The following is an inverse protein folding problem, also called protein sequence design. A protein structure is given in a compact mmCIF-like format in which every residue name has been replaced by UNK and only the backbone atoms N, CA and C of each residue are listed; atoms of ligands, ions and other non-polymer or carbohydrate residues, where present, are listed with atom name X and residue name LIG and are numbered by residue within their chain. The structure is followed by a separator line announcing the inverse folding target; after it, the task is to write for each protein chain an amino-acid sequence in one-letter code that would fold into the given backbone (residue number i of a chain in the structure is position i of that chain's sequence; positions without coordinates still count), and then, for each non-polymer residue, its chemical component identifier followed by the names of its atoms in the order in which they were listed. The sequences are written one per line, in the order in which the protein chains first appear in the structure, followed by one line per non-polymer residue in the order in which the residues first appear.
data_IF_887441639896
#
_entry.id   IF_887441639896
#
_cell.length_a   1.000
_cell.length_b   1.000
_cell.length_c   1.000
_cell.angle_alpha   90.00
_cell.angle_beta   90.00
_cell.angle_gamma   90.00
#
_symmetry.space_group_name_H-M   'P 1'
#
loop_
_entity.id
_entity.type
_entity.pdbx_description
1 polymer ?
#
# COMPACT_ATOMS: atom_id res chain seq x y z
N UNK A 1 7.77 -6.26 2.80
CA UNK A 1 6.96 -7.54 3.51
C UNK A 1 5.91 -8.06 2.79
N UNK A 2 5.72 -9.91 2.72
CA UNK A 2 4.03 -10.37 1.85
C UNK A 2 3.13 -9.99 2.36
N UNK A 3 1.75 -10.08 1.86
CA UNK A 3 0.71 -10.55 2.25
C UNK A 3 0.73 -10.25 3.84
N UNK A 4 -0.44 -10.58 4.59
CA UNK A 4 -0.34 -11.20 5.87
C UNK A 4 -1.41 -12.67 5.46
N UNK A 5 -0.99 -13.57 6.20
CA UNK A 5 -1.35 -14.40 6.19
C UNK A 5 -2.97 -14.47 7.16
N UNK A 6 -3.39 -15.68 7.10
CA UNK A 6 -4.74 -16.02 7.94
C UNK A 6 -4.64 -16.07 9.14
N UNK A 7 -3.19 -16.66 9.46
CA UNK A 7 -2.11 -16.87 10.88
C UNK A 7 -1.86 -16.06 10.94
N UNK A 8 -1.41 -14.67 10.21
CA UNK A 8 -1.04 -13.04 10.92
C UNK A 8 -2.09 -12.70 11.27
N UNK A 9 -3.03 -12.87 10.73
CA UNK A 9 -4.42 -12.12 11.34
C UNK A 9 -4.79 -12.63 12.68
N UNK A 10 -4.78 -13.80 12.78
CA UNK A 10 -4.66 -14.16 14.44
C UNK A 10 -4.00 -13.83 15.46
N UNK A 11 -2.76 -13.43 15.09
CA UNK A 11 -1.96 -12.91 16.13
C UNK A 11 -2.56 -11.41 16.28
N UNK A 12 -3.22 -11.01 15.48
CA UNK A 12 -3.91 -9.09 15.92
C UNK A 12 -4.38 -9.65 17.29
N UNK A 13 -4.47 -7.83 17.96
CA UNK A 13 -4.75 -8.07 19.25
C UNK A 13 -6.93 -8.33 19.43
N UNK A 14 -7.03 -7.52 17.92
CA UNK A 14 -8.66 -7.57 17.36
C UNK A 14 -9.39 -8.83 17.27
N UNK A 15 -8.06 -10.05 17.18
CA UNK A 15 -8.39 -11.53 16.94
C UNK A 15 -7.88 -12.23 18.15
N UNK A 16 -7.91 -12.10 19.10
CA UNK A 16 -7.48 -12.66 20.36
C UNK A 16 -8.36 -13.51 21.00
N UNK A 17 -9.65 -13.87 20.42
CA UNK A 17 -10.88 -14.49 20.77
C UNK A 17 -10.89 -15.55 19.54
N UNK A 18 -10.53 -15.17 18.55
CA UNK A 18 -10.79 -16.63 17.32
C UNK A 18 -10.34 -17.84 18.20
N UNK A 19 -11.22 -18.84 17.83
CA UNK A 19 -10.66 -19.94 17.88
C UNK A 19 -10.86 -20.86 16.48
N UNK A 20 -9.31 -21.51 15.93
CA UNK A 20 -9.64 -22.17 14.68
C UNK A 20 -10.52 -23.81 14.87
N UNK A 21 -10.81 -24.01 13.92
CA UNK A 21 -12.15 -24.98 14.47
C UNK A 21 -12.17 -26.47 13.29
N UNK A 22 -11.33 -26.12 12.13
CA UNK A 22 -11.08 -26.63 11.33
C UNK A 22 -10.24 -25.32 10.30
N UNK A 23 -9.17 -26.84 9.46
CA UNK A 23 -8.82 -26.40 7.77
C UNK A 23 -7.43 -25.72 8.23
N UNK A 24 -6.84 -26.37 9.15
CA UNK A 24 -5.34 -25.46 9.92
C UNK A 24 -4.77 -25.29 8.51
N UNK A 25 -4.07 -26.26 7.58
CA UNK A 25 -3.27 -26.11 6.82
C UNK A 25 -3.61 -24.57 5.72
N UNK A 26 -4.66 -24.48 5.44
CA UNK A 26 -5.20 -23.02 5.09
C UNK A 26 -4.74 -21.74 5.89
N UNK A 27 -4.34 -21.83 6.58
CA UNK A 27 -4.16 -21.00 7.67
C UNK A 27 -2.33 -20.35 6.88
N UNK A 28 -1.89 -20.47 6.52
CA UNK A 28 -0.92 -19.58 5.70
C UNK A 28 -1.09 -19.20 4.03
N UNK A 29 -2.68 -19.57 3.87
CA UNK A 29 -2.91 -18.89 2.42
C UNK A 29 -2.99 -17.39 3.19
N UNK A 30 -2.49 -16.47 1.85
CA UNK A 30 -2.65 -14.79 2.15
C UNK A 30 -3.88 -14.39 1.99
N UNK A 31 -3.80 -13.53 2.99
CA UNK A 31 -5.29 -13.00 2.95
C UNK A 31 -5.52 -11.15 2.42
N UNK A 32 -6.36 -10.89 1.06
CA UNK A 32 -5.99 -9.84 0.36
C UNK A 32 -7.25 -8.98 0.98
N UNK A 33 -8.17 -9.66 1.57
CA UNK A 33 -9.46 -8.89 2.46
C UNK A 33 -10.43 -9.40 3.42
N UNK A 34 -10.67 -8.52 4.02
CA UNK A 34 -11.74 -9.01 4.94
C UNK A 34 -13.19 -8.49 4.89
N UNK A 35 -14.27 -9.02 4.75
CA UNK A 35 -15.53 -8.74 4.49
C UNK A 35 -16.72 -9.50 5.43
N UNK A 36 -16.98 -9.15 5.75
CA UNK A 36 -19.09 -9.18 6.31
C UNK A 36 -20.00 -9.31 5.35
N UNK A 37 -19.99 -10.48 5.38
CA UNK A 37 -21.68 -10.90 4.75
C UNK A 37 -22.66 -12.25 5.44
N UNK A 38 -23.85 -11.68 5.06
CA UNK A 38 -24.35 -12.69 5.33
C UNK A 38 -25.19 -13.93 4.77
N UNK A 39 -24.84 -13.64 3.34
CA UNK A 39 -25.29 -13.84 2.03
C UNK A 39 -24.43 -15.65 1.85
N UNK A 40 -25.34 -16.43 1.38
CA UNK A 40 -25.08 -17.88 1.07
C UNK A 40 -25.07 -17.65 -0.05
N UNK A 41 -24.77 -16.75 -1.13
CA UNK A 41 -24.42 -16.60 -2.66
C UNK A 41 -23.48 -15.99 -2.51
N UNK A 42 -22.58 -15.64 -1.51
CA UNK A 42 -21.78 -14.55 -1.36
C UNK A 42 -20.12 -14.71 -2.54
N UNK A 43 -20.29 -16.15 -2.92
CA UNK A 43 -18.99 -16.64 -3.44
C UNK A 43 -19.16 -16.13 -4.89
N UNK A 44 -20.00 -15.37 -5.29
CA UNK A 44 -20.10 -14.67 -6.37
C UNK A 44 -19.36 -13.48 -7.07
N UNK A 45 -19.36 -13.01 -5.50
CA UNK A 45 -19.19 -11.80 -5.47
C UNK A 45 -17.18 -11.47 -5.07
N UNK A 46 -16.84 -12.70 -5.26
CA UNK A 46 -15.25 -12.63 -4.16
C UNK A 46 -14.48 -12.43 -5.62
N UNK A 47 -13.38 -11.89 -5.41
CA UNK A 47 -12.06 -11.71 -6.17
C UNK A 47 -11.10 -12.71 -5.73
N UNK A 48 -10.80 -13.55 -4.73
CA UNK A 48 -10.32 -14.17 -4.52
C UNK A 48 -8.97 -13.46 -3.02
N UNK A 49 -9.11 -14.66 -1.92
CA UNK A 49 -8.17 -13.83 -0.90
C UNK A 49 -8.73 -13.36 0.11
N UNK A 50 -10.16 -13.27 0.40
CA UNK A 50 -10.90 -12.28 1.05
C UNK A 50 -11.30 -13.74 2.53
N UNK A 51 -11.08 -12.97 3.85
CA UNK A 51 -11.31 -14.05 4.90
C UNK A 51 -12.61 -13.09 5.16
N UNK A 52 -13.97 -14.46 5.18
CA UNK A 52 -15.38 -13.81 5.36
C UNK A 52 -15.79 -13.71 7.12
N UNK A 53 -16.59 -12.73 7.41
CA UNK A 53 -17.30 -12.43 8.96
C UNK A 53 -18.82 -12.62 8.49
N UNK A 54 -19.50 -13.43 9.49
CA UNK A 54 -20.64 -13.74 9.83
C UNK A 54 -21.25 -14.06 11.01
N UNK A 55 -22.18 -13.79 11.27
CA UNK A 55 -23.32 -14.46 12.24
C UNK A 55 -23.57 -15.30 12.31
N UNK A 56 -23.29 -16.06 11.14
CA UNK A 56 -24.06 -17.42 11.32
C UNK A 56 -25.80 -17.13 10.52
N UNK A 57 -25.81 -16.20 11.02
CA UNK A 57 -27.63 -15.66 10.79
C UNK A 57 -28.47 -17.21 9.62
N UNK A 58 -28.01 -16.77 8.66
CA UNK A 58 -28.44 -17.73 7.45
C UNK A 58 -27.87 -18.79 7.35
N UNK A 59 -26.86 -19.12 8.17
CA UNK A 59 -26.27 -20.70 8.15
C UNK A 59 -27.55 -21.33 9.36
N UNK A 60 -28.12 -20.75 10.28
CA UNK A 60 -28.92 -21.07 11.62
C UNK A 60 -30.09 -22.50 10.64
N UNK A 61 -30.30 -21.30 9.71
CA UNK A 61 -31.73 -21.66 9.29
C UNK A 61 -31.59 -22.60 8.02
N UNK A 62 -30.51 -23.06 7.50
CA UNK A 62 -30.04 -24.45 6.72
C UNK A 62 -30.58 -25.31 6.60
N UNK A 63 -30.31 -26.60 5.81
CA UNK A 63 -29.71 -27.78 6.32
C UNK A 63 -28.38 -27.78 6.11
N UNK A 64 -28.01 -28.72 6.98
CA UNK A 64 -26.49 -29.37 7.36
C UNK A 64 -25.99 -29.41 5.77
N UNK A 65 -26.92 -30.05 4.51
CA UNK A 65 -26.00 -30.26 3.08
C UNK A 65 -25.96 -28.70 2.26
N UNK A 66 -26.87 -27.87 2.67
CA UNK A 66 -27.09 -26.50 2.09
C UNK A 66 -25.72 -25.89 2.77
N UNK A 67 -25.66 -25.94 4.13
CA UNK A 67 -24.26 -25.18 4.77
C UNK A 67 -22.95 -25.55 4.28
N UNK A 68 -22.76 -26.94 4.48
CA UNK A 68 -21.73 -27.46 3.60
C UNK A 68 -21.55 -26.89 1.97
N UNK A 69 -22.49 -27.11 1.53
CA UNK A 69 -22.62 -26.43 0.14
C UNK A 69 -22.47 -24.96 0.14
N UNK A 70 -22.55 -24.53 0.72
CA UNK A 70 -22.02 -23.22 0.80
C UNK A 70 -20.47 -22.78 1.31
N UNK A 71 -19.98 -23.68 2.15
CA UNK A 71 -18.76 -23.40 2.79
C UNK A 71 -18.04 -24.13 1.21
N UNK A 72 -18.48 -25.48 0.55
CA UNK A 72 -17.89 -25.40 -1.05
C UNK A 72 -17.55 -24.04 -1.74
N UNK A 73 -19.01 -23.55 -2.17
CA UNK A 73 -18.59 -22.64 -2.52
C UNK A 73 -18.09 -20.82 -2.15
N UNK A 74 -17.67 -20.77 -1.52
CA UNK A 74 -16.95 -19.80 -0.61
C UNK A 74 -15.41 -20.41 -0.85
N UNK A 75 -14.95 -21.34 -0.90
CA UNK A 75 -13.63 -22.50 -1.16
C UNK A 75 -13.02 -22.38 -2.65
N UNK A 76 -14.71 -22.66 -3.78
CA UNK A 76 -14.44 -22.53 -5.34
C UNK A 76 -14.18 -20.84 -5.46
N UNK A 77 -14.91 -20.19 -4.80
CA UNK A 77 -14.74 -18.45 -5.33
C UNK A 77 -13.47 -18.28 -4.75
N UNK A 78 -12.46 -18.51 -4.16
CA UNK A 78 -11.44 -18.34 -4.00
C UNK A 78 -11.18 -17.73 -2.62
N UNK A 79 -12.58 -17.88 -1.85
CA UNK A 79 -12.23 -17.26 -0.18
C UNK A 79 -11.16 -18.29 0.11
N UNK A 80 -10.27 -17.65 1.56
CA UNK A 80 -8.91 -18.29 2.30
C UNK A 80 -10.06 -18.59 3.50
N UNK A 81 -11.01 -18.32 4.06
CA UNK A 81 -11.73 -18.70 5.45
C UNK A 81 -12.76 -17.83 5.87
N UNK A 82 -13.65 -18.62 6.34
CA UNK A 82 -15.10 -18.25 7.06
C UNK A 82 -14.66 -18.12 8.52
N UNK A 83 -14.96 -17.11 9.30
CA UNK A 83 -15.01 -16.51 10.92
C UNK A 83 -16.72 -16.44 11.61
N UNK A 84 -17.16 -17.23 12.07
CA UNK A 84 -18.37 -17.18 12.98
C UNK A 84 -18.33 -16.67 13.89
N UNK A 85 -19.21 -15.74 14.04
CA UNK A 85 -19.66 -15.21 15.83
C UNK A 85 -20.65 -16.10 15.97
N UNK A 86 -20.60 -16.89 17.51
CA UNK A 86 -21.28 -17.65 17.70
C UNK A 86 -22.21 -17.10 19.04
N UNK A 87 -22.39 -16.44 19.06
CA UNK A 87 -23.38 -15.43 20.42
C UNK A 87 -24.97 -15.33 20.26
N UNK A 88 -25.41 -15.44 18.47
CA UNK A 88 -26.38 -15.20 18.09
C UNK A 88 -27.13 -16.43 17.96
N UNK A 89 -28.02 -16.42 17.04
CA UNK A 89 -29.07 -17.64 16.29
C UNK A 89 -27.85 -18.31 15.96
N UNK A 90 -26.89 -19.14 15.35
CA UNK A 90 -25.57 -19.52 15.54
C UNK A 90 -24.59 -19.70 16.71
N UNK A 91 -25.33 -20.79 17.60
CA UNK A 91 -24.64 -20.82 18.93
C UNK A 91 -23.12 -21.98 19.18
N UNK A 92 -23.49 -23.22 17.96
CA UNK A 92 -22.21 -23.84 17.74
C UNK A 92 -22.13 -24.28 16.31
N UNK A 93 -20.84 -24.30 15.68
CA UNK A 93 -20.96 -24.66 13.80
C UNK A 93 -21.62 -26.30 13.81
N UNK A 94 -22.50 -26.76 12.89
CA UNK A 94 -23.40 -27.61 12.12
C UNK A 94 -21.86 -28.73 12.19
N UNK A 95 -22.17 -30.02 12.70
CA UNK A 95 -21.31 -30.67 12.51
C UNK A 95 -20.88 -31.01 10.85
N UNK A 96 -21.51 -30.98 9.70
CA UNK A 96 -21.62 -30.47 8.90
C UNK A 96 -20.95 -30.28 8.43
N UNK A 97 -21.23 -29.02 8.77
CA UNK A 97 -20.09 -27.43 8.04
C UNK A 97 -18.70 -27.60 8.64
N UNK A 98 -18.38 -27.87 9.91
CA UNK A 98 -16.73 -28.52 10.43
C UNK A 98 -16.47 -29.62 9.84
N UNK A 99 -17.18 -30.86 9.08
CA UNK A 99 -16.44 -31.97 8.40
C UNK A 99 -15.60 -31.20 7.08
N UNK A 100 -16.68 -30.71 6.25
CA UNK A 100 -16.96 -30.38 4.65
C UNK A 100 -15.44 -29.05 4.90
N UNK A 101 -15.22 -28.06 5.98
CA UNK A 101 -13.98 -27.24 6.40
C UNK A 101 -12.66 -28.14 6.48
N UNK A 102 -12.53 -29.24 7.23
CA UNK A 102 -11.72 -30.13 7.40
C UNK A 102 -11.47 -30.81 6.04
N UNK A 103 -12.57 -31.17 5.48
CA UNK A 103 -12.34 -31.91 4.09
C UNK A 103 -11.42 -31.21 2.90
N UNK A 104 -11.47 -29.90 2.86
CA UNK A 104 -11.18 -28.78 2.13
C UNK A 104 -9.98 -28.41 2.69
N UNK A 105 -9.59 -28.80 3.73
CA UNK A 105 -8.69 -27.79 4.62
C UNK A 105 -9.10 -26.29 4.35
N UNK A 106 -10.17 -26.08 4.53
CA UNK A 106 -10.42 -24.48 4.76
C UNK A 106 -11.02 -23.50 5.84
N UNK A 107 -10.17 -22.67 6.65
CA UNK A 107 -10.19 -22.06 7.79
C UNK A 107 -11.16 -21.82 8.44
N UNK A 108 -12.18 -22.48 8.98
CA UNK A 108 -12.68 -22.38 9.90
C UNK A 108 -13.00 -21.55 11.22
N UNK A 109 -12.95 -20.05 11.20
CA UNK A 109 -12.62 -19.98 12.68
C UNK A 109 -14.21 -19.31 13.42
N UNK A 110 -13.87 -19.56 14.88
CA UNK A 110 -15.22 -19.12 15.76
C UNK A 110 -14.77 -17.88 16.79
N UNK A 111 -15.93 -17.31 16.90
CA UNK A 111 -15.47 -16.24 18.04
C UNK A 111 -16.74 -16.20 18.93
N UNK A 112 -16.83 -16.86 20.53
CA UNK A 112 -17.22 -17.49 21.65
C UNK A 112 -18.36 -16.45 22.33
N UNK A 113 -17.62 -15.06 22.30
CA UNK A 113 -18.34 -13.98 23.01
C UNK A 113 -18.32 -12.77 21.51
N UNK A 114 -19.60 -11.71 21.69
CA UNK A 114 -19.50 -10.62 20.61
C UNK A 114 -17.99 -10.11 20.52
N UNK A 115 -18.09 -10.09 19.07
CA UNK A 115 -17.07 -8.95 18.70
C UNK A 115 -17.55 -8.38 17.83
N UNK A 116 -16.98 -6.76 17.47
CA UNK A 116 -17.38 -5.85 17.07
C UNK A 116 -16.70 -6.24 15.38
N UNK A 117 -17.28 -6.42 14.46
CA UNK A 117 -16.56 -7.11 12.99
C UNK A 117 -16.32 -5.56 12.93
N UNK A 118 -16.38 -4.33 13.07
CA UNK A 118 -15.63 -3.17 12.57
C UNK A 118 -14.60 -3.22 13.20
N UNK A 119 -14.06 -3.88 14.03
CA UNK A 119 -12.78 -3.49 14.97
C UNK A 119 -12.09 -4.64 14.25
N UNK A 120 -12.61 -6.11 13.96
CA UNK A 120 -11.80 -6.68 13.00
C UNK A 120 -11.79 -6.32 11.70
N UNK A 121 -12.49 -6.00 11.25
CA UNK A 121 -12.34 -5.56 9.89
C UNK A 121 -11.18 -4.36 9.77
N UNK A 122 -11.47 -3.30 10.51
CA UNK A 122 -10.50 -2.41 10.48
C UNK A 122 -9.45 -2.73 11.00
N UNK A 123 -8.68 -3.82 11.81
CA UNK A 123 -7.32 -4.72 12.36
C UNK A 123 -6.87 -4.99 11.27
N UNK A 124 -7.59 -5.80 10.76
CA UNK A 124 -7.33 -6.81 9.18
C UNK A 124 -6.71 -5.93 8.13
N UNK A 125 -7.76 -4.67 7.93
CA UNK A 125 -7.38 -3.79 6.50
C UNK A 125 -5.94 -3.11 6.73
N UNK A 126 -5.92 -2.76 8.06
CA UNK A 126 -4.47 -1.76 8.80
C UNK A 126 -3.79 -2.28 8.45
N UNK A 127 -3.79 -3.99 8.81
CA UNK A 127 -2.37 -5.02 8.62
C UNK A 127 -2.59 -5.27 6.94
N UNK A 128 -3.43 -5.33 6.07
CA UNK A 128 -2.82 -5.10 4.72
C UNK A 128 -2.65 -3.81 4.18
N UNK A 129 -3.31 -2.98 4.35
CA UNK A 129 -3.13 -1.99 3.78
C UNK A 129 -1.97 -1.04 4.76
N UNK A 130 -0.76 -1.94 5.23
CA UNK A 130 0.24 -1.31 6.08
C UNK A 130 1.34 -1.74 5.23
N UNK A 131 1.08 -1.71 4.18
CA UNK A 131 1.20 -1.71 2.68
C UNK A 131 0.22 -0.53 1.78
N UNK A 132 0.96 0.74 2.43
CA UNK A 132 0.43 1.70 2.03
C UNK A 132 -0.51 2.83 2.92
N UNK A 133 0.42 2.92 3.91
CA UNK A 133 0.53 4.20 4.26
C UNK A 133 1.65 4.77 3.45
N UNK A 134 1.57 5.79 2.88
CA UNK A 134 2.81 6.38 1.89
C UNK A 134 3.39 7.14 3.27
N UNK A 135 4.57 6.67 3.29
CA UNK A 135 5.44 7.65 4.29
C UNK A 135 5.32 9.08 3.53
N UNK A 136 5.18 10.10 4.63
CA UNK A 136 4.88 11.92 3.96
C UNK A 136 5.79 11.49 2.64
N UNK A 137 6.85 10.96 2.86
CA UNK A 137 7.66 10.82 1.23
C UNK A 137 7.10 10.58 0.10
N UNK A 138 6.16 9.24 0.57
CA UNK A 138 5.74 8.62 -0.94
C UNK A 138 4.64 9.21 -1.52
N UNK A 139 3.77 9.83 -1.20
CA UNK A 139 3.11 10.79 -2.09
C UNK A 139 3.60 11.49 -2.51
N UNK A 140 4.80 11.59 -2.78
CA UNK A 140 5.32 12.71 -3.99
C UNK A 140 6.00 11.69 -5.41
N UNK A 141 5.88 10.42 -4.44
CA UNK A 141 6.52 9.43 -5.33
C UNK A 141 5.10 8.81 -5.84
N UNK A 142 4.50 8.38 -5.81
CA UNK A 142 2.93 8.19 -6.11
C UNK A 142 2.69 8.91 -7.53
N UNK A 143 2.41 10.61 -7.25
CA UNK A 143 2.27 11.41 -8.93
C UNK A 143 3.25 11.16 -9.35
N UNK A 144 4.29 10.95 -9.29
CA UNK A 144 5.48 11.08 -10.19
C UNK A 144 5.62 9.37 -10.56
N UNK A 145 5.19 8.31 -10.16
CA UNK A 145 4.58 7.20 -10.66
C UNK A 145 3.42 7.38 -11.61
N UNK A 146 2.67 7.89 -11.51
CA UNK A 146 0.86 8.39 -12.07
C UNK A 146 1.39 8.97 -13.29
N UNK A 147 2.11 10.17 -13.01
CA UNK A 147 2.96 10.90 -14.46
C UNK A 147 3.45 10.09 -15.02
N UNK A 148 4.27 8.91 -14.85
CA UNK A 148 5.12 8.18 -15.58
C UNK A 148 3.87 7.43 -16.62
N UNK A 149 3.18 6.66 -16.04
CA UNK A 149 2.36 5.78 -16.03
C UNK A 149 1.13 6.52 -17.41
N UNK A 150 1.10 7.84 -16.69
CA UNK A 150 -0.23 8.44 -18.07
C UNK A 150 0.78 8.93 -19.06
N UNK A 151 1.99 8.67 -19.28
CA UNK A 151 2.82 9.24 -20.07
C UNK A 151 2.86 11.10 -20.21
N UNK A 152 2.24 11.29 -19.07
CA UNK A 152 2.85 12.68 -18.65
C UNK A 152 3.72 13.98 -18.01
N UNK A 153 4.84 12.46 -17.99
CA UNK A 153 6.07 12.70 -17.00
C UNK A 153 6.85 14.33 -17.77
N UNK A 154 7.19 13.96 -19.28
CA UNK A 154 7.71 14.49 -19.95
C UNK A 154 7.36 16.21 -20.22
N UNK A 155 6.49 15.99 -20.65
CA UNK A 155 5.44 17.17 -20.72
C UNK A 155 5.41 18.33 -19.33
N UNK A 156 5.02 17.55 -17.96
CA UNK A 156 5.21 18.31 -16.95
C UNK A 156 6.23 18.98 -16.62
N UNK A 157 7.39 17.79 -16.58
CA UNK A 157 9.17 18.12 -16.47
C UNK A 157 9.27 19.16 -17.46
N UNK A 158 8.87 19.38 -18.58
CA UNK A 158 9.46 20.65 -19.77
C UNK A 158 8.47 21.66 -19.26
N UNK A 159 7.15 21.88 -19.16
CA UNK A 159 6.74 22.82 -18.23
C UNK A 159 7.87 23.49 -17.08
N UNK A 160 8.15 22.60 -16.09
CA UNK A 160 8.43 23.14 -15.19
C UNK A 160 10.37 23.82 -15.56
N UNK A 161 10.97 22.66 -16.10
CA UNK A 161 12.39 22.84 -16.23
C UNK A 161 12.68 23.18 -17.73
N UNK A 162 12.03 23.43 -18.75
CA UNK A 162 12.22 23.54 -19.95
C UNK A 162 13.45 24.36 -20.21
N UNK A 163 13.33 25.78 -19.90
CA UNK A 163 14.33 27.00 -20.28
C UNK A 163 15.67 26.23 -19.39
N UNK A 164 15.44 25.93 -18.49
CA UNK A 164 16.87 25.29 -17.53
C UNK A 164 17.32 23.86 -18.41
N UNK A 165 16.70 22.75 -19.23
CA UNK A 165 16.73 22.05 -19.58
C UNK A 165 17.51 22.04 -21.31
N UNK A 166 16.93 23.67 -22.15
CA UNK A 166 17.28 24.48 -23.13
C UNK A 166 19.22 24.45 -22.94
N UNK A 167 19.53 24.15 -21.54
CA UNK A 167 20.99 25.29 -21.56
C UNK A 167 22.13 24.23 -22.18
N UNK A 168 23.38 24.61 -22.50
CA UNK A 168 24.05 23.86 -22.93
C UNK A 168 24.98 22.90 -21.52
N UNK A 169 25.39 21.84 -22.30
CA UNK A 169 25.45 20.47 -20.92
C UNK A 169 26.54 20.81 -19.72
N UNK A 170 27.36 21.72 -19.66
CA UNK A 170 27.81 21.85 -18.67
C UNK A 170 27.26 23.27 -17.87
N UNK A 171 26.92 24.42 -17.83
CA UNK A 171 25.57 24.95 -17.28
C UNK A 171 24.34 24.39 -17.00
N UNK A 172 23.85 23.14 -17.73
CA UNK A 172 22.91 22.48 -17.53
C UNK A 172 22.97 22.10 -16.16
N UNK A 173 23.71 20.70 -16.25
CA UNK A 173 24.19 19.92 -14.93
C UNK A 173 24.57 20.75 -14.12
N UNK A 174 25.12 22.07 -14.19
CA UNK A 174 25.95 22.49 -12.93
C UNK A 174 24.37 22.86 -12.18
N UNK A 175 23.39 23.72 -13.41
CA UNK A 175 22.43 24.44 -12.34
C UNK A 175 21.45 23.30 -11.93
N UNK A 176 20.90 22.62 -12.79
CA UNK A 176 20.54 21.38 -11.78
C UNK A 176 20.67 21.09 -10.98
N UNK A 177 22.37 20.21 -10.03
CA UNK A 177 22.45 20.20 -9.40
C UNK A 177 22.34 21.43 -8.58
N UNK A 178 22.58 22.29 -8.55
CA UNK A 178 22.28 23.31 -7.37
C UNK A 178 20.78 23.62 -6.92
N UNK A 179 20.28 23.51 -8.09
CA UNK A 179 18.59 23.62 -8.00
C UNK A 179 18.42 22.22 -6.54
N UNK A 180 18.40 21.14 -7.15
CA UNK A 180 18.77 19.88 -6.35
C UNK A 180 19.03 20.32 -4.72
N UNK A 181 20.19 21.00 -4.55
CA UNK A 181 20.95 21.20 -3.12
C UNK A 181 20.09 22.45 -3.15
N UNK A 182 19.30 23.48 -3.31
CA UNK A 182 18.70 24.65 -2.77
C UNK A 182 17.54 24.12 -2.39
N UNK A 183 16.86 23.22 -2.87
CA UNK A 183 15.61 22.29 -2.38
C UNK A 183 15.60 21.44 -1.37
N UNK A 184 16.71 20.76 -1.60
CA UNK A 184 17.00 19.86 -0.45
C UNK A 184 17.72 20.62 0.76
N UNK A 185 18.14 21.63 0.57
CA UNK A 185 18.82 22.42 2.01
C UNK A 185 17.89 23.54 2.34
N UNK A 186 16.51 23.16 1.90
CA UNK A 186 15.76 24.68 2.13
C UNK A 186 15.71 25.86 1.90
N UNK A 187 16.43 26.32 0.81
CA UNK A 187 17.39 27.41 0.36
C UNK A 187 18.36 28.07 1.43
N UNK A 188 18.54 27.73 2.40
CA UNK A 188 19.90 27.65 3.44
C UNK A 188 21.24 27.54 2.89
N UNK A 189 21.35 28.61 1.99
CA UNK A 189 22.87 29.10 1.35
C UNK A 189 24.58 28.57 1.80
N UNK A 190 23.98 28.29 2.91
CA UNK A 190 25.47 28.40 3.75
C UNK A 190 25.20 26.52 3.97
N UNK A 191 24.55 25.52 3.85
CA UNK A 191 24.31 24.62 4.15
C UNK A 191 24.38 23.99 2.40
N UNK A 192 23.89 24.74 1.38
CA UNK A 192 24.14 24.32 -0.47
C UNK A 192 25.48 24.18 -0.58
N UNK A 193 26.10 25.42 -0.28
CA UNK A 193 27.47 26.08 -0.89
C UNK A 193 28.26 24.56 0.35
N UNK A 194 28.39 24.04 1.70
CA UNK A 194 28.75 22.61 2.02
C UNK A 194 28.24 22.03 1.00
N UNK A 195 27.48 21.55 0.60
CA UNK A 195 26.87 20.56 0.05
C UNK A 195 27.57 20.23 -1.52
N UNK A 196 27.82 21.06 -2.13
CA UNK A 196 28.59 21.42 -3.39
C UNK A 196 29.76 21.46 -3.31
N UNK A 197 30.65 22.02 -2.53
CA UNK A 197 31.70 22.29 -1.95
C UNK A 197 32.10 23.38 -2.83
N UNK A 198 31.31 24.29 -2.73
CA UNK A 198 31.33 25.81 -3.80
C UNK A 198 31.31 26.77 -2.55
N UNK A 199 31.83 28.03 -2.55
CA UNK A 199 31.93 29.42 -2.16
C UNK A 199 30.39 29.70 -1.99
N UNK A 200 29.68 30.65 -0.73
CA UNK A 200 28.54 31.22 -0.69
C UNK A 200 28.14 31.89 -2.09
N UNK A 201 29.23 33.13 -2.74
CA UNK A 201 28.99 33.71 -3.77
C UNK A 201 28.34 32.97 -4.83
N UNK A 202 29.08 32.11 -4.84
CA UNK A 202 28.85 30.62 -6.27
C UNK A 202 27.27 30.26 -5.95
N UNK A 203 27.04 30.06 -5.13
CA UNK A 203 25.45 29.91 -4.71
C UNK A 203 24.65 30.93 -5.24
N UNK A 204 24.71 32.24 -4.74
CA UNK A 204 23.96 33.20 -4.88
C UNK A 204 24.05 33.28 -6.18
N UNK A 205 25.56 33.48 -6.74
CA UNK A 205 25.13 33.86 -8.34
C UNK A 205 24.04 32.56 -9.22
N UNK A 206 24.59 31.51 -9.07
CA UNK A 206 23.49 30.24 -9.77
C UNK A 206 22.12 30.17 -9.12
N UNK A 207 21.59 31.29 -7.80
CA UNK A 207 20.28 30.99 -7.82
C UNK A 207 19.40 31.91 -8.07
N UNK A 208 20.40 33.31 -8.88
CA UNK A 208 20.02 34.22 -9.51
C UNK A 208 19.88 33.71 -11.07
N UNK A 209 20.78 33.45 -11.87
CA UNK A 209 20.40 32.32 -12.66
C UNK A 209 18.94 31.39 -12.97
N UNK A 210 18.88 30.86 -11.90
CA UNK A 210 18.04 29.85 -11.78
C UNK A 210 16.66 30.69 -11.68
N UNK A 211 16.59 32.18 -10.63
CA UNK A 211 15.59 32.75 -10.53
C UNK A 211 15.33 33.37 -11.79
N UNK A 212 16.18 33.95 -12.87
CA UNK A 212 16.11 34.40 -14.00
C UNK A 212 15.39 33.46 -14.78
N UNK A 213 15.54 32.27 -14.81
CA UNK A 213 15.06 30.87 -15.86
C UNK A 213 13.49 30.67 -15.35
N UNK A 214 13.57 30.61 -14.07
CA UNK A 214 12.59 29.51 -13.65
C UNK A 214 11.39 30.03 -13.19
N UNK A 215 12.02 31.37 -12.75
CA UNK A 215 10.76 32.53 -12.45
C UNK A 215 10.84 32.50 -10.24
N UNK A 216 9.65 32.71 -9.54
CA UNK A 216 9.52 33.03 -8.03
C UNK A 216 9.76 31.51 -7.86
N UNK A 217 11.14 31.47 -7.41
CA UNK A 217 11.69 30.31 -6.23
C UNK A 217 11.30 30.49 -4.73
N UNK A 218 10.72 31.21 -4.23
CA UNK A 218 10.32 31.95 -2.91
C UNK A 218 9.43 30.54 -2.61
N UNK A 219 8.24 30.28 -3.38
CA UNK A 219 6.79 30.48 -3.48
C UNK A 219 7.11 28.43 -3.29
N UNK A 220 6.10 28.39 -2.25
CA UNK A 220 6.21 27.13 -2.04
C UNK A 220 5.42 25.89 -2.79
N UNK A 221 4.73 26.20 -3.39
CA UNK A 221 4.51 25.53 -4.75
C UNK A 221 5.08 25.05 -5.88
N UNK A 222 5.41 26.59 -6.37
CA UNK A 222 6.78 26.14 -7.53
C UNK A 222 7.76 25.44 -6.68
N UNK A 223 8.21 25.33 -5.72
CA UNK A 223 9.21 24.55 -4.74
C UNK A 223 8.87 22.74 -5.38
N UNK A 224 7.64 22.68 -4.35
CA UNK A 224 7.09 21.51 -5.02
C UNK A 224 7.23 21.01 -6.68
N UNK A 225 6.43 21.69 -7.07
CA UNK A 225 6.40 21.99 -8.79
C UNK A 225 7.85 21.09 -9.77
N UNK A 226 8.86 22.03 -8.92
CA UNK A 226 9.89 21.74 -9.26
C UNK A 226 10.76 20.02 -8.44
N UNK A 227 10.75 19.75 -7.33
CA UNK A 227 11.04 18.75 -6.98
C UNK A 227 10.38 17.53 -7.61
N UNK A 228 9.07 17.57 -8.03
CA UNK A 228 8.30 16.56 -9.02
C UNK A 228 9.36 16.21 -9.82
N UNK A 229 9.57 17.93 -10.84
CA UNK A 229 9.85 17.58 -12.13
C UNK A 229 11.25 17.26 -11.92
N UNK A 230 12.70 17.67 -11.08
CA UNK A 230 13.70 17.05 -10.86
C UNK A 230 13.60 14.93 -10.85
N UNK A 231 12.89 14.84 -9.84
CA UNK A 231 12.80 13.30 -9.57
C UNK A 231 11.96 12.66 -11.24
N UNK A 232 11.47 13.26 -11.99
CA UNK A 232 10.94 12.84 -13.55
C UNK A 232 11.89 12.50 -14.13
N UNK A 233 13.21 13.58 -13.44
CA UNK A 233 14.28 13.49 -14.83
C UNK A 233 14.96 12.08 -14.75
N UNK A 234 15.33 11.03 -16.05
CA UNK A 234 16.15 9.91 -15.80
C UNK A 234 17.43 10.08 -15.30
N UNK A 235 17.44 8.95 -13.92
CA UNK A 235 18.74 8.90 -13.07
C UNK A 235 19.86 8.68 -14.21
N UNK A 236 20.60 9.65 -13.65
CA UNK A 236 21.82 9.74 -14.26
C UNK A 236 22.61 8.06 -13.79
N UNK A 237 22.92 7.48 -14.94
CA UNK A 237 23.44 6.04 -14.73
C UNK A 237 24.67 6.47 -13.53
N UNK A 238 24.57 5.85 -12.65
CA UNK A 238 25.32 5.40 -11.15
C UNK A 238 26.78 5.32 -11.54
N UNK A 239 27.67 5.79 -11.99
CA UNK A 239 28.95 4.90 -12.11
C UNK A 239 29.05 3.85 -11.80
N UNK A 240 29.77 2.95 -12.73
CA UNK A 240 29.82 1.79 -11.68
C UNK A 240 31.55 1.84 -10.50
N UNK A 241 31.50 1.72 -9.50
CA UNK A 241 32.00 1.80 -8.22
C UNK A 241 33.72 1.40 -9.01
N UNK A 242 34.56 2.26 -8.93
CA UNK A 242 35.59 1.91 -8.75
C UNK A 242 36.03 0.57 -8.10
N UNK A 243 35.79 -0.83 -8.35
CA UNK A 243 36.74 -1.55 -7.73
C UNK A 243 38.27 -1.60 -7.77
N UNK A 244 38.59 -1.10 -6.88
CA UNK A 244 40.34 -1.36 -6.68
C UNK A 244 40.12 -2.87 -5.96
N UNK A 245 40.72 -3.42 -6.94
CA UNK A 245 41.97 -4.58 -6.34
C UNK A 245 42.29 -5.26 -8.00
#
# INVERSE_FOLDING_TARGET
MPLPTVHDLLALPAFAGAQVLGGEGGLRRTVTWVHVSELLDAARFLSGGELLLSTGLELSRTSPEAGAAYLRSLADGGAHGLALELVGPLREVPPALLAEARHLDFPLLAFRHEVRFADLTRAAHARILARGVPDVTSGLDSVALALRETGRAEVFRDAQLGPLLALPARPQSTLLGTLDALIAGQFNIAQVARTLGVRRQTVYYRLEQLRALLGNLDDPRRQLALRLALDLSPEAPMAPGTESS
#
